data_IF_704563984409
#
_entry.id   IF_704563984409
#
_cell.length_a   1.000
_cell.length_b   1.000
_cell.length_c   1.000
_cell.angle_alpha   90.00
_cell.angle_beta   90.00
_cell.angle_gamma   90.00
#
_symmetry.space_group_name_H-M   'P 1'
#
loop_
_entity.id
_entity.type
_entity.pdbx_description
1 polymer ?
#
# COMPACT_ATOMS: atom_id res chain seq x y z
N UNK A 1 -11.20 12.00 -13.42
CA UNK A 1 -10.22 12.86 -12.49
C UNK A 1 -9.02 12.37 -11.90
N UNK A 2 -8.06 11.92 -12.08
CA UNK A 2 -7.06 11.48 -11.98
C UNK A 2 -6.44 11.77 -10.65
N UNK A 3 -6.55 10.55 -9.50
CA UNK A 3 -5.89 11.24 -8.21
C UNK A 3 -4.58 11.06 -8.66
N UNK A 4 -4.37 12.14 -7.53
CA UNK A 4 -2.53 12.76 -7.52
C UNK A 4 -2.08 11.59 -6.15
N UNK A 5 -1.09 11.39 -6.99
CA UNK A 5 -0.69 10.23 -5.84
C UNK A 5 0.05 10.84 -4.45
N UNK A 6 0.05 9.89 -3.29
CA UNK A 6 0.26 10.56 -2.22
C UNK A 6 2.00 9.72 -1.39
N UNK A 7 2.37 10.55 -0.42
CA UNK A 7 3.15 9.70 0.62
C UNK A 7 2.87 9.10 1.65
N UNK A 8 3.42 7.62 1.63
CA UNK A 8 3.08 6.90 3.01
C UNK A 8 4.42 6.77 3.55
N UNK A 9 3.91 6.52 5.00
CA UNK A 9 5.34 6.26 5.87
C UNK A 9 4.97 5.41 6.65
N UNK A 10 5.93 4.67 7.49
CA UNK A 10 5.80 3.78 8.58
C UNK A 10 6.55 4.24 9.91
N UNK A 11 6.08 5.05 10.59
CA UNK A 11 6.89 5.89 11.61
C UNK A 11 6.79 5.11 13.14
N UNK A 12 7.54 5.50 14.07
CA UNK A 12 7.39 5.25 15.41
C UNK A 12 6.87 6.05 15.81
N UNK A 13 6.32 7.31 15.73
CA UNK A 13 5.70 8.54 16.47
C UNK A 13 4.35 9.13 15.30
N UNK A 14 3.52 9.81 15.77
CA UNK A 14 2.74 10.79 15.21
C UNK A 14 2.90 11.71 14.72
N UNK A 15 3.18 11.73 13.23
CA UNK A 15 3.29 12.95 12.93
C UNK A 15 2.63 14.38 12.67
N UNK A 16 2.98 15.57 12.54
CA UNK A 16 1.83 16.63 11.97
C UNK A 16 1.94 16.75 10.75
N UNK A 17 0.80 17.61 10.45
CA UNK A 17 0.68 17.97 8.90
C UNK A 17 0.56 16.52 7.62
N UNK A 18 0.38 15.45 8.42
CA UNK A 18 -0.28 14.19 7.87
C UNK A 18 -1.44 14.95 7.25
N UNK A 19 -2.46 14.30 5.88
CA UNK A 19 -3.53 14.20 5.52
C UNK A 19 -4.32 13.24 6.45
N UNK A 20 -3.26 12.08 6.84
CA UNK A 20 -4.45 10.94 7.27
C UNK A 20 -3.16 10.07 8.13
N UNK A 21 -3.49 10.06 9.62
CA UNK A 21 -2.65 8.71 10.24
C UNK A 21 -3.60 8.38 10.98
N UNK A 22 -2.77 6.77 11.53
CA UNK A 22 -3.43 6.06 11.63
C UNK A 22 -2.78 5.38 13.30
N UNK A 23 -2.55 4.70 14.18
CA UNK A 23 -1.82 4.34 14.96
C UNK A 23 -1.93 2.69 14.24
N UNK A 24 -0.86 2.02 14.28
CA UNK A 24 -0.57 0.27 13.51
C UNK A 24 -0.12 -0.31 14.36
N UNK A 25 -0.36 -1.24 14.88
CA UNK A 25 0.47 -2.29 15.47
C UNK A 25 0.46 -3.66 14.15
N UNK A 26 1.70 -4.12 15.14
CA UNK A 26 2.59 -4.76 13.75
C UNK A 26 2.26 -6.13 14.50
N UNK A 27 0.89 -7.03 14.16
CA UNK A 27 1.40 -8.49 14.40
C UNK A 27 2.22 -9.66 14.53
N UNK A 28 3.17 -9.22 13.76
CA UNK A 28 4.24 -10.57 13.80
C UNK A 28 5.62 -9.65 14.25
N UNK A 29 5.79 -8.60 15.05
CA UNK A 29 7.23 -8.03 15.99
C UNK A 29 6.88 -7.35 16.64
N UNK A 30 5.09 -7.08 17.50
CA UNK A 30 5.02 -6.42 17.82
C UNK A 30 5.09 -4.34 18.29
N UNK A 31 5.69 -4.69 17.36
CA UNK A 31 6.02 -3.10 17.05
C UNK A 31 4.70 -2.29 16.72
N UNK A 32 4.54 -1.01 17.67
CA UNK A 32 3.11 -0.14 17.58
C UNK A 32 4.09 1.23 17.33
N UNK A 33 3.46 1.78 16.36
CA UNK A 33 3.86 3.00 15.39
C UNK A 33 2.70 3.50 14.88
N UNK A 34 2.85 4.50 13.58
CA UNK A 34 1.68 5.07 12.95
C UNK A 34 2.02 5.46 11.53
N UNK A 35 0.73 4.59 10.64
CA UNK A 35 1.15 4.98 9.27
C UNK A 35 0.33 6.23 9.08
N UNK A 36 1.37 6.60 8.27
CA UNK A 36 0.87 8.12 7.87
C UNK A 36 0.82 8.68 6.48
N UNK A 37 0.20 9.68 6.03
CA UNK A 37 0.36 9.60 4.43
C UNK A 37 0.12 11.26 4.47
N UNK A 38 0.76 11.81 3.29
CA UNK A 38 0.79 13.43 3.27
C UNK A 38 0.44 13.11 1.51
N UNK A 39 -0.55 14.65 1.27
CA UNK A 39 -0.90 14.76 -0.43
C UNK A 39 -0.02 15.86 -0.57
N UNK A 40 1.42 15.80 -0.49
CA UNK A 40 2.72 16.97 -1.02
C UNK A 40 2.98 16.43 -1.96
N UNK A 41 3.66 17.28 -2.84
CA UNK A 41 4.35 17.22 -3.85
C UNK A 41 5.78 16.57 -3.57
N UNK A 42 6.62 17.38 -2.54
CA UNK A 42 7.58 16.92 -2.18
C UNK A 42 7.58 15.88 -0.85
N UNK A 43 8.74 15.17 -1.19
CA UNK A 43 8.54 13.69 -0.20
C UNK A 43 8.65 14.54 1.15
N UNK A 44 7.70 13.83 1.64
CA UNK A 44 7.83 14.71 3.69
C UNK A 44 8.83 14.21 4.77
N UNK A 45 9.15 13.15 4.69
CA UNK A 45 9.45 12.18 5.54
C UNK A 45 10.89 10.93 4.48
N UNK A 46 12.03 10.68 4.79
CA UNK A 46 13.24 9.77 3.92
C UNK A 46 12.84 8.14 3.49
N UNK A 47 11.37 7.58 4.64
CA UNK A 47 11.22 6.71 4.12
C UNK A 47 9.81 6.81 3.77
N UNK A 48 9.61 7.94 3.27
CA UNK A 48 7.93 7.51 2.57
C UNK A 48 8.27 7.27 1.25
N UNK A 49 7.17 6.24 0.57
CA UNK A 49 6.75 5.93 -0.69
C UNK A 49 5.59 6.53 -1.56
N UNK A 50 5.91 6.48 -2.55
CA UNK A 50 4.47 7.04 -3.33
C UNK A 50 3.24 5.71 -2.99
N UNK A 51 2.14 5.83 -3.32
CA UNK A 51 1.53 5.14 -2.95
C UNK A 51 -0.04 5.86 -3.98
N UNK A 52 -1.50 5.14 -4.68
CA UNK A 52 -2.58 5.73 -4.85
C UNK A 52 -2.97 6.22 -3.78
N UNK A 53 -4.05 7.59 -3.88
CA UNK A 53 -4.68 8.30 -2.82
C UNK A 53 -5.81 7.89 -2.92
N UNK A 54 -6.28 6.79 -3.92
CA UNK A 54 -7.59 6.13 -4.19
C UNK A 54 -7.87 4.85 -2.79
N UNK A 55 -6.96 4.78 -2.09
CA UNK A 55 -6.68 3.87 -1.22
C UNK A 55 -6.99 4.51 0.11
N UNK A 56 -6.82 6.15 0.20
CA UNK A 56 -7.11 6.74 1.66
C UNK A 56 -8.29 7.20 1.91
N UNK A 57 -8.59 7.35 2.82
CA UNK A 57 -9.63 7.91 3.53
C UNK A 57 -9.76 8.51 4.95
N UNK A 58 -9.90 9.50 5.52
CA UNK A 58 -9.75 10.49 6.38
C UNK A 58 -10.90 9.96 7.75
N UNK A 59 -12.01 9.44 6.90
CA UNK A 59 -13.18 8.78 7.79
C UNK A 59 -13.12 7.04 7.81
N UNK A 60 -12.47 6.46 6.96
CA UNK A 60 -12.37 5.42 6.80
C UNK A 60 -12.09 4.29 8.17
N UNK A 61 -12.67 3.16 7.98
CA UNK A 61 -12.82 2.51 9.36
C UNK A 61 -11.22 1.78 9.64
N UNK A 62 -11.11 0.96 10.95
CA UNK A 62 -10.05 0.24 11.10
C UNK A 62 -9.32 -1.15 9.86
N UNK A 63 -8.59 -1.01 10.07
CA UNK A 63 -8.07 -1.94 8.60
C UNK A 63 -6.80 -3.07 9.39
N UNK A 64 -6.98 -4.56 9.16
CA UNK A 64 -6.15 -5.26 8.96
C UNK A 64 -5.00 -5.16 7.30
N UNK A 65 -3.85 -4.68 7.42
CA UNK A 65 -2.94 -4.58 6.59
C UNK A 65 -2.01 -5.73 6.40
N UNK A 66 -1.98 -6.30 4.84
CA UNK A 66 -0.63 -6.46 4.39
C UNK A 66 0.60 -5.63 3.78
N UNK A 67 1.28 -5.71 4.86
CA UNK A 67 2.52 -4.53 4.23
C UNK A 67 3.44 -5.29 3.50
N UNK A 68 3.98 -5.26 2.11
CA UNK A 68 4.96 -5.86 1.84
C UNK A 68 5.61 -4.73 1.20
N UNK A 69 7.36 -4.75 2.33
CA UNK A 69 8.44 -3.80 2.40
C UNK A 69 9.74 -4.02 1.99
N UNK A 70 10.31 -4.43 0.86
CA UNK A 70 11.26 -4.96 0.85
C UNK A 70 12.89 -3.73 1.08
N UNK A 71 13.63 -4.09 1.61
CA UNK A 71 14.83 -3.85 2.06
C UNK A 71 15.15 -2.98 0.33
N UNK A 72 15.87 -1.66 0.74
CA UNK A 72 16.45 -0.98 -0.55
C UNK A 72 17.04 -1.31 -1.50
N UNK A 73 18.19 -2.07 -0.75
CA UNK A 73 18.85 -2.89 -1.49
C UNK A 73 18.03 -4.36 -2.39
N UNK A 74 17.20 -4.32 -2.11
CA UNK A 74 16.26 -5.83 -2.82
C UNK A 74 14.85 -5.14 -3.73
N UNK A 75 14.85 -3.61 -3.75
CA UNK A 75 13.45 -3.57 -4.85
C UNK A 75 14.28 -3.72 -6.06
N UNK A 76 12.87 -4.29 -6.70
CA UNK A 76 12.90 -4.75 -7.97
C UNK A 76 12.57 -3.63 -8.49
N UNK A 77 12.42 -3.72 -10.11
CA UNK A 77 12.37 -2.72 -10.94
C UNK A 77 10.72 -3.20 -11.31
N UNK A 78 9.78 -1.74 -11.48
CA UNK A 78 8.28 -1.81 -11.17
C UNK A 78 7.93 -2.74 -12.29
N UNK A 79 8.32 -2.83 -13.43
CA UNK A 79 8.17 -3.91 -14.97
C UNK A 79 8.75 -5.40 -14.63
N UNK A 80 9.29 -5.55 -13.78
CA UNK A 80 10.13 -6.96 -13.13
C UNK A 80 8.75 -7.81 -12.92
N UNK A 81 8.70 -8.94 -14.07
CA UNK A 81 7.72 -9.59 -14.29
C UNK A 81 6.92 -10.48 -13.38
N UNK A 82 7.82 -10.25 -12.16
CA UNK A 82 7.12 -10.62 -10.83
C UNK A 82 6.15 -9.72 -10.05
N UNK A 83 6.73 -8.41 -10.27
CA UNK A 83 5.99 -7.79 -9.44
C UNK A 83 5.00 -7.67 -10.55
N UNK A 84 4.60 -7.27 -11.88
CA UNK A 84 3.57 -7.38 -12.96
C UNK A 84 2.48 -8.71 -12.78
N UNK A 85 3.13 -9.44 -12.79
CA UNK A 85 2.35 -10.82 -12.23
C UNK A 85 1.73 -10.97 -10.75
N UNK A 86 2.46 -10.39 -9.56
CA UNK A 86 1.61 -10.06 -8.27
C UNK A 86 0.52 -8.84 -8.45
N UNK A 87 0.78 -8.00 -9.51
CA UNK A 87 -0.18 -7.10 -10.02
C UNK A 87 -1.49 -7.36 -10.03
N UNK A 88 -1.21 -8.65 -11.10
CA UNK A 88 -2.45 -9.14 -11.91
C UNK A 88 -3.24 -10.12 -11.03
N UNK A 89 -2.27 -10.37 -10.14
CA UNK A 89 -3.30 -11.30 -9.36
C UNK A 89 -4.09 -11.03 -8.25
N UNK A 90 -3.72 -9.54 -8.11
CA UNK A 90 -4.20 -8.82 -6.75
C UNK A 90 -5.96 -9.02 -6.97
N UNK A 91 -6.54 -8.92 -8.34
CA UNK A 91 -7.90 -8.77 -8.64
C UNK A 91 -8.68 -10.16 -8.20
N UNK A 92 -8.19 -11.28 -7.70
CA UNK A 92 -8.02 -12.40 -7.33
C UNK A 92 -8.86 -12.65 -5.65
N UNK A 93 -8.00 -11.60 -5.19
CA UNK A 93 -7.87 -11.22 -3.43
C UNK A 93 -9.21 -11.31 -3.35
N UNK A 94 -9.60 -12.39 -2.28
CA UNK A 94 -11.20 -12.13 -1.83
C UNK A 94 -11.42 -10.70 -0.93
N UNK A 95 -12.31 -9.86 -0.67
CA UNK A 95 -12.36 -9.06 -0.01
C UNK A 95 -11.69 -8.07 0.17
N UNK A 96 -10.78 -7.53 -0.30
CA UNK A 96 -10.49 -6.75 -0.36
C UNK A 96 -10.74 -5.29 -0.14
N UNK A 97 -10.04 -4.16 0.29
CA UNK A 97 -10.82 -2.85 0.81
C UNK A 97 -9.96 -1.56 0.08
N UNK A 98 -8.87 -2.03 -0.03
CA UNK A 98 -7.58 -1.03 -0.24
C UNK A 98 -6.60 -2.30 -0.85
N UNK A 99 -6.06 -1.48 -2.26
CA UNK A 99 -4.52 -1.88 -2.49
C UNK A 99 -3.73 -0.46 -3.52
N UNK A 100 -2.81 -0.26 -2.94
CA UNK A 100 -1.76 0.09 -3.74
C UNK A 100 -0.12 -0.78 -3.80
N UNK A 101 0.76 0.32 -4.89
CA UNK A 101 1.93 -0.42 -4.84
C UNK A 101 2.06 0.70 -4.35
N UNK A 102 3.95 0.54 -4.32
CA UNK A 102 4.51 1.72 -3.00
C UNK A 102 5.96 2.36 -4.34
N UNK A 103 6.04 2.98 -4.49
CA UNK A 103 7.27 3.69 -5.70
C UNK A 103 8.16 4.59 -4.50
N UNK A 104 9.63 4.60 -4.34
CA UNK A 104 10.44 5.38 -3.98
C UNK A 104 11.03 6.03 -4.92
N UNK A 105 11.15 5.96 -6.36
CA UNK A 105 11.37 6.56 -7.17
C UNK A 105 10.29 6.48 -8.87
N UNK A 106 11.59 6.97 -9.60
CA UNK A 106 10.38 6.48 -10.87
C UNK A 106 10.32 5.57 -12.03
N UNK A 107 11.15 4.33 -11.10
CA UNK A 107 11.28 2.85 -11.75
C UNK A 107 11.09 2.10 -11.20
N UNK A 108 11.66 1.85 -9.63
CA UNK A 108 11.35 0.71 -8.27
C UNK A 108 10.22 0.70 -7.90
N UNK A 109 9.90 -0.81 -7.76
CA UNK A 109 9.11 -1.26 -6.80
C UNK A 109 9.32 -0.85 -5.15
N UNK A 110 8.83 -0.16 -4.65
CA UNK A 110 9.23 -0.40 -3.29
C UNK A 110 8.44 -1.37 -2.14
N UNK A 111 7.30 -1.53 -2.13
CA UNK A 111 6.62 -2.50 -1.69
C UNK A 111 4.85 -2.44 -1.94
N UNK A 112 4.09 -3.22 -1.42
CA UNK A 112 2.82 -2.89 -1.73
C UNK A 112 1.83 -3.18 -0.49
N UNK A 113 0.93 -2.08 -0.47
CA UNK A 113 0.16 -2.48 0.80
C UNK A 113 -1.59 -3.06 0.26
N UNK A 114 -1.83 -3.86 1.03
CA UNK A 114 -3.12 -4.68 0.87
C UNK A 114 -4.21 -4.56 2.04
N UNK A 115 -5.06 -3.88 2.39
CA UNK A 115 -6.50 -3.20 3.18
C UNK A 115 -7.23 -4.22 3.22
N UNK A 116 -7.99 -4.92 4.42
CA UNK A 116 -9.20 -5.67 4.64
C UNK A 116 -9.94 -5.36 5.78
N UNK A 117 -11.04 -6.20 6.58
CA UNK A 117 -11.82 -5.64 7.38
C UNK A 117 -10.67 -6.65 8.60
N UNK A 118 -10.72 -6.05 9.70
CA UNK A 118 -10.26 -6.94 10.66
C UNK A 118 -11.12 -8.11 10.64
N UNK A 119 -11.93 -8.36 10.85
CA UNK A 119 -13.14 -9.34 11.22
C UNK A 119 -13.02 -10.21 10.22
N UNK A 120 -12.69 -9.81 8.81
CA UNK A 120 -12.05 -10.70 7.75
C UNK A 120 -11.19 -12.00 8.64
N UNK A 121 -9.71 -10.92 8.69
CA UNK A 121 -8.73 -12.10 9.38
C UNK A 121 -8.57 -12.25 10.51
N UNK A 122 -9.86 -12.55 11.41
CA UNK A 122 -10.38 -13.10 12.43
C UNK A 122 -11.00 -14.60 12.03
N UNK A 123 -12.31 -14.37 10.96
CA UNK A 123 -12.68 -15.46 10.63
C UNK A 123 -12.31 -16.13 9.92
N UNK A 124 -10.78 -15.95 9.04
CA UNK A 124 -10.23 -16.66 8.43
C UNK A 124 -8.77 -16.16 8.33
N UNK A 125 -7.96 -16.26 9.02
CA UNK A 125 -6.62 -16.12 9.50
C UNK A 125 -5.27 -16.07 7.68
N UNK A 126 -6.41 -17.73 6.99
CA UNK A 126 -5.56 -17.90 5.62
C UNK A 126 -5.69 -16.59 4.74
N UNK A 127 -6.43 -15.74 5.20
CA UNK A 127 -6.32 -14.35 4.28
C UNK A 127 -5.08 -13.96 3.87
N UNK A 128 -3.99 -13.71 5.01
CA UNK A 128 -3.10 -12.88 5.11
C UNK A 128 -2.24 -13.62 3.97
N UNK A 129 -2.31 -15.32 4.20
CA UNK A 129 -1.56 -16.25 2.55
C UNK A 129 -2.30 -15.77 1.24
N UNK A 130 -2.95 -14.86 0.63
CA UNK A 130 -3.06 -14.62 -0.29
C UNK A 130 -2.72 -13.26 -0.88
N UNK A 131 -1.55 -12.55 -0.25
CA UNK A 131 -1.36 -11.57 -0.72
C UNK A 131 0.13 -11.87 -1.66
N UNK A 132 -0.37 -11.41 -3.05
CA UNK A 132 0.23 -11.87 -4.47
C UNK A 132 1.41 -11.63 -3.43
N UNK A 133 2.32 -10.32 -3.46
CA UNK A 133 3.21 -10.16 -3.67
C UNK A 133 4.14 -10.62 -2.46
N UNK A 134 3.76 -11.46 -1.51
CA UNK A 134 4.75 -12.46 -0.83
C UNK A 134 5.45 -13.39 -1.18
N UNK A 135 5.84 -13.25 -2.47
CA UNK A 135 6.92 -14.15 -3.12
C UNK A 135 8.36 -12.68 -3.43
N UNK A 136 8.07 -11.93 -3.61
CA UNK A 136 8.72 -10.48 -3.35
C UNK A 136 9.58 -10.40 -2.11
N UNK A 137 9.08 -9.76 -1.01
CA UNK A 137 9.84 -10.08 0.53
C UNK A 137 8.51 -10.41 1.71
N UNK A 138 9.04 -10.51 2.70
CA UNK A 138 8.73 -10.62 3.81
C UNK A 138 7.00 -9.71 3.89
N UNK A 139 6.05 -10.39 4.27
CA UNK A 139 4.87 -9.28 5.00
C UNK A 139 5.04 -9.00 6.37
N UNK A 140 4.19 -7.63 6.34
CA UNK A 140 4.11 -7.35 7.95
C UNK A 140 3.07 -7.30 7.87
N UNK A 141 2.32 -8.06 8.90
CA UNK A 141 0.83 -7.41 9.47
C UNK A 141 0.63 -6.60 10.25
N UNK A 142 -0.45 -6.04 9.57
CA UNK A 142 -0.88 -4.66 10.88
C UNK A 142 -2.39 -4.92 11.43
N UNK A 143 -3.02 -4.45 12.15
CA UNK A 143 -4.07 -3.93 12.99
C UNK A 143 -3.42 -1.97 12.65
N UNK A 144 -4.67 -1.81 11.79
CA UNK A 144 -4.51 -0.15 11.67
C UNK A 144 -5.74 0.61 12.04
N UNK A 145 -5.65 1.28 13.23
CA UNK A 145 -6.89 2.35 13.66
C UNK A 145 -7.99 2.78 12.43
N UNK A 146 -8.82 3.21 12.40
CA UNK A 146 -9.49 4.13 11.89
C UNK A 146 -8.73 5.88 11.17
N UNK A 147 -9.15 6.15 10.57
CA UNK A 147 -8.86 7.29 9.67
C UNK A 147 -7.89 7.54 8.73
N UNK A 148 -7.65 6.13 7.83
CA UNK A 148 -6.86 6.15 6.98
C UNK A 148 -7.06 4.89 5.55
N UNK A 149 -8.01 4.27 5.61
CA UNK A 149 -7.42 3.48 4.66
C UNK A 149 -9.30 3.47 4.23
N UNK A 150 -9.20 3.52 2.54
CA UNK A 150 -10.91 3.68 1.88
C UNK A 150 -11.54 2.23 2.24
N UNK A 151 -12.56 2.39 2.33
CA UNK A 151 -14.22 0.99 2.42
C UNK A 151 -14.16 1.01 1.08
N UNK A 152 -13.41 0.55 -0.45
CA UNK A 152 -14.05 0.72 -1.58
C UNK A 152 -12.77 -0.22 -2.17
N UNK A 153 -13.17 -1.36 -2.48
CA UNK A 153 -11.73 -1.82 -3.19
C UNK A 153 -11.24 -0.95 -4.62
N UNK A 154 -10.03 -0.58 -4.71
CA UNK A 154 -9.85 0.22 -5.67
C UNK A 154 -10.14 -0.13 -7.09
N UNK A 155 -10.29 0.46 -7.87
CA UNK A 155 -10.51 0.38 -9.19
C UNK A 155 -9.53 -0.34 -9.94
N UNK A 156 -9.41 -1.78 -9.99
CA UNK A 156 -7.66 -1.90 -10.49
C UNK A 156 -7.69 -1.73 -12.19
N UNK A 157 -6.54 -0.58 -12.53
CA UNK A 157 -6.41 -0.34 -13.78
C UNK A 157 -5.12 0.59 -14.32
N UNK A 158 -4.88 1.00 -15.41
CA UNK A 158 -3.68 2.07 -15.83
C UNK A 158 -2.97 2.77 -14.92
N UNK A 159 -3.93 3.58 -14.13
CA UNK A 159 -3.68 4.10 -13.20
C UNK A 159 -3.16 4.01 -12.25
N UNK A 160 -3.45 3.01 -11.66
CA UNK A 160 -2.87 2.06 -10.24
C UNK A 160 -1.37 1.67 -10.63
N UNK A 161 -1.25 0.94 -12.00
CA UNK A 161 -0.13 0.37 -12.64
C UNK A 161 1.04 1.35 -13.03
N UNK A 162 0.87 2.66 -12.70
CA UNK A 162 1.78 3.06 -14.05
C UNK A 162 1.95 4.72 -13.47
N UNK A 163 2.89 4.61 -12.24
CA UNK A 163 3.32 6.06 -11.45
C UNK A 163 5.26 6.15 -11.84
N UNK A 164 5.34 5.10 -12.32
CA UNK A 164 7.26 4.80 -12.59
C UNK A 164 7.08 4.96 -13.72
N UNK A 165 7.22 5.39 -14.40
CA UNK A 165 7.55 5.69 -16.05
C UNK A 165 6.31 5.68 -17.07
N UNK A 166 7.08 6.69 -18.17
CA UNK A 166 5.95 7.37 -18.91
C UNK A 166 4.80 6.41 -19.84
N UNK A 167 3.51 6.96 -20.04
CA UNK A 167 2.74 6.27 -20.87
C UNK A 167 3.13 5.26 -21.94
N UNK A 168 2.94 4.29 -21.94
CA UNK A 168 3.28 3.51 -23.01
C UNK A 168 2.13 3.58 -23.94
N UNK A 169 2.56 4.17 -26.05
CA UNK A 169 2.02 5.01 -26.45
C UNK A 169 0.88 4.39 -26.68
N UNK A 170 -0.21 5.18 -26.01
CA UNK A 170 -1.81 4.81 -27.04
C UNK A 170 -1.68 5.25 -28.21
N UNK A 171 -1.57 4.04 -28.69
CA UNK A 171 -1.98 3.38 -30.49
C UNK A 171 -3.31 2.80 -30.23
N UNK A 172 -4.51 2.69 -30.43
CA UNK A 172 -4.89 3.63 -31.59
C UNK A 172 -6.20 3.96 -31.14
#
# INVERSE_FOLDING_TARGET
MSANPCWLALLSRRPDGALASAAASCLDTGFQGWLAVWATESRPHPDACRMDRAAVDVQGPAAAVSLVWPAASRRPLFDDPSVVQAIRRVASVPHLRAVTTLTGDSVQFAGSLLATQPAIVEAWPGWWSLDPFLRLAPRQRFLVDPGLFADRPAVLGPGTQRRAGAPWPASW
#
